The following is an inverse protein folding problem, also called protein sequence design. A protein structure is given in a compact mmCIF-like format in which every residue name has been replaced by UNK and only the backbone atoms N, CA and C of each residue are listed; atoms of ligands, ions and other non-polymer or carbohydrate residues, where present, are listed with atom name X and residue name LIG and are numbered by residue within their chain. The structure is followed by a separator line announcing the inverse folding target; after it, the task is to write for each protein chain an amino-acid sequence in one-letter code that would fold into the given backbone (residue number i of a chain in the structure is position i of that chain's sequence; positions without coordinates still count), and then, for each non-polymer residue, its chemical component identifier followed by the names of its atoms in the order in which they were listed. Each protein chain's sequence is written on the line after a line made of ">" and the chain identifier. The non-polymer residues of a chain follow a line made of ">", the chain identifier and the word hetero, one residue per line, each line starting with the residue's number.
data_IF_033069953746
#
_entry.id   IF_033069953746
#
_cell.length_a   1.000
_cell.length_b   1.000
_cell.length_c   1.000
_cell.angle_alpha   90.00
_cell.angle_beta   90.00
_cell.angle_gamma   90.00
#
_symmetry.space_group_name_H-M   'P 1'
#
loop_
_entity.id
_entity.type
_entity.pdbx_description
1 polymer ?
#
# COMPACT_ATOMS: atom_id res chain seq x y z
N UNK A 1 -41.09 -21.74 9.71
CA UNK A 1 -40.96 -20.42 8.72
C UNK A 1 -39.93 -19.65 9.13
N UNK A 2 -39.77 -19.43 10.71
CA UNK A 2 -38.74 -17.95 11.68
C UNK A 2 -37.50 -18.76 11.04
N UNK A 3 -37.08 -20.16 11.53
CA UNK A 3 -35.71 -20.60 11.74
C UNK A 3 -34.88 -20.25 10.01
N UNK A 4 -35.68 -20.53 9.01
CA UNK A 4 -35.38 -20.18 7.48
C UNK A 4 -35.12 -18.73 7.50
N UNK A 5 -35.57 -18.07 7.86
CA UNK A 5 -35.41 -16.49 8.02
C UNK A 5 -34.39 -16.14 8.54
N UNK A 6 -34.04 -16.83 9.69
CA UNK A 6 -32.67 -16.21 10.29
C UNK A 6 -31.61 -16.78 10.07
N UNK A 7 -31.69 -18.19 9.24
CA UNK A 7 -30.42 -18.64 8.54
C UNK A 7 -29.87 -17.50 7.20
N UNK A 8 -31.16 -17.66 6.70
CA UNK A 8 -31.24 -16.58 5.29
C UNK A 8 -30.37 -15.65 5.67
N UNK A 9 -30.96 -14.36 7.01
CA UNK A 9 -30.71 -13.44 7.04
C UNK A 9 -29.17 -13.54 7.69
N UNK A 10 -28.72 -14.58 8.23
CA UNK A 10 -27.52 -14.83 8.91
C UNK A 10 -26.07 -15.15 7.67
N UNK A 11 -26.79 -15.74 6.55
CA UNK A 11 -26.02 -16.21 5.12
C UNK A 11 -25.59 -14.97 4.41
N UNK A 12 -27.20 -13.79 4.81
CA UNK A 12 -26.79 -12.97 4.03
C UNK A 12 -26.05 -11.71 4.71
N UNK A 13 -25.73 -12.07 6.12
CA UNK A 13 -25.29 -11.28 7.34
C UNK A 13 -23.43 -11.55 6.58
N UNK A 14 -23.31 -12.67 6.35
CA UNK A 14 -22.00 -13.47 6.60
C UNK A 14 -21.30 -13.01 5.00
N UNK A 15 -22.15 -13.19 4.00
CA UNK A 15 -21.66 -12.82 2.76
C UNK A 15 -21.73 -11.01 2.38
N UNK A 16 -22.29 -10.08 3.44
CA UNK A 16 -21.92 -8.71 3.20
C UNK A 16 -20.85 -8.76 4.41
N UNK A 17 -19.82 -8.76 3.48
CA UNK A 17 -18.39 -8.08 4.79
C UNK A 17 -18.92 -6.57 5.49
N UNK A 18 -19.68 -5.71 4.86
CA UNK A 18 -20.05 -4.61 5.48
C UNK A 18 -20.89 -4.68 6.61
N UNK A 19 -21.59 -5.05 6.77
CA UNK A 19 -22.67 -5.06 7.74
C UNK A 19 -22.79 -5.26 9.13
N UNK A 20 -21.13 -5.22 9.81
CA UNK A 20 -20.81 -5.32 11.21
C UNK A 20 -19.97 -4.23 11.92
N UNK A 21 -19.16 -3.54 10.70
CA UNK A 21 -18.37 -2.44 10.96
C UNK A 21 -19.00 -1.02 10.40
N UNK A 22 -18.98 0.12 11.58
CA UNK A 22 -19.30 1.67 10.92
C UNK A 22 -17.82 1.99 10.39
N UNK A 23 -18.42 2.32 8.49
CA UNK A 23 -17.78 3.07 7.96
C UNK A 23 -16.32 3.99 8.30
N UNK A 24 -16.41 4.72 9.33
CA UNK A 24 -16.05 5.29 9.88
C UNK A 24 -14.33 4.63 10.80
N UNK A 25 -14.70 3.70 11.42
CA UNK A 25 -13.46 2.37 12.35
C UNK A 25 -12.88 2.36 10.92
N UNK A 26 -13.34 1.82 9.86
CA UNK A 26 -12.61 1.17 8.69
C UNK A 26 -11.75 2.14 8.08
N UNK A 27 -12.30 3.85 8.03
CA UNK A 27 -11.63 4.94 7.60
C UNK A 27 -10.21 5.09 8.23
N UNK A 28 -10.60 4.85 9.63
CA UNK A 28 -9.69 4.80 10.59
C UNK A 28 -8.62 3.71 10.82
N UNK A 29 -8.93 3.07 10.34
CA UNK A 29 -7.55 1.39 10.44
C UNK A 29 -6.68 2.15 8.94
N UNK A 30 -7.49 2.49 7.92
CA UNK A 30 -7.01 2.56 7.11
C UNK A 30 -6.36 4.24 6.62
N UNK A 31 -6.38 4.83 7.87
CA UNK A 31 -6.06 5.93 7.99
C UNK A 31 -4.63 6.31 7.24
N UNK A 32 -3.24 5.34 7.51
CA UNK A 32 -1.58 5.40 7.19
C UNK A 32 -1.96 5.73 5.83
N UNK A 33 -2.56 4.45 4.69
CA UNK A 33 -2.58 4.25 3.50
C UNK A 33 -3.18 4.82 3.05
N UNK A 34 -4.63 6.01 3.30
CA UNK A 34 -5.28 7.13 2.86
C UNK A 34 -4.38 8.28 3.09
N UNK A 35 -3.72 8.45 3.71
CA UNK A 35 -2.81 9.73 4.01
C UNK A 35 -1.41 9.79 3.26
N UNK A 36 -1.11 8.59 2.53
CA UNK A 36 0.18 8.17 1.62
C UNK A 36 -0.34 8.96 0.43
N UNK A 37 -1.70 8.07 -0.25
CA UNK A 37 -2.52 8.30 -1.56
C UNK A 37 -2.77 9.79 -1.66
N UNK A 38 -3.27 10.10 -0.37
CA UNK A 38 -3.53 11.87 -0.04
C UNK A 38 -2.22 12.46 -0.79
N UNK A 39 -1.42 11.95 -0.26
CA UNK A 39 0.03 12.83 -0.03
C UNK A 39 0.44 12.30 -1.93
N UNK A 40 0.64 11.58 -2.25
CA UNK A 40 0.98 11.43 -3.49
C UNK A 40 -0.12 11.64 -4.50
N UNK A 41 -1.26 11.92 -4.44
CA UNK A 41 -1.87 12.84 -5.33
C UNK A 41 -1.78 14.33 -5.38
N UNK A 42 -1.20 14.88 -3.90
CA UNK A 42 -0.98 16.15 -3.50
C UNK A 42 0.53 16.46 -4.21
N UNK A 43 1.44 15.64 -4.61
CA UNK A 43 2.84 15.67 -5.15
C UNK A 43 2.44 15.69 -7.00
N UNK A 44 1.06 15.48 -7.08
CA UNK A 44 0.85 15.14 -8.39
C UNK A 44 0.10 16.85 -9.14
N UNK A 45 -0.34 17.15 -8.01
CA UNK A 45 -1.25 18.25 -8.41
C UNK A 45 -0.62 19.73 -7.76
N UNK A 46 0.42 19.77 -7.34
CA UNK A 46 1.21 20.79 -6.57
C UNK A 46 2.15 21.19 -7.79
N UNK A 47 3.20 20.75 -8.82
CA UNK A 47 3.49 20.71 -9.98
C UNK A 47 2.64 21.68 -11.02
N UNK A 48 1.28 21.64 -11.08
CA UNK A 48 0.36 22.28 -11.58
C UNK A 48 -0.11 23.82 -11.22
N UNK A 49 -0.34 23.99 -9.85
CA UNK A 49 -0.22 25.14 -9.20
C UNK A 49 0.81 26.01 -8.80
N UNK A 50 2.12 25.37 -8.22
CA UNK A 50 3.05 26.34 -7.78
C UNK A 50 3.83 26.16 -8.80
N UNK A 51 4.48 25.16 -9.85
CA UNK A 51 5.19 24.22 -10.52
C UNK A 51 5.93 23.89 -10.22
N UNK A 52 7.41 23.79 -10.68
CA UNK A 52 8.65 22.43 -10.59
C UNK A 52 9.42 22.59 -9.10
N UNK A 53 8.87 23.48 -8.24
CA UNK A 53 9.63 23.69 -7.21
C UNK A 53 10.20 22.29 -6.60
N UNK A 54 11.40 21.55 -6.52
CA UNK A 54 12.22 21.05 -6.23
C UNK A 54 11.85 20.94 -4.50
N UNK A 55 12.39 21.71 -3.44
CA UNK A 55 11.62 22.22 -2.43
C UNK A 55 10.49 21.97 -1.75
N UNK A 56 9.20 22.58 -2.53
CA UNK A 56 8.43 22.60 -2.32
C UNK A 56 7.81 20.95 -2.28
N UNK A 57 8.03 19.98 -3.50
CA UNK A 57 7.89 18.92 -3.70
C UNK A 57 8.33 18.01 -2.29
N UNK A 58 9.76 18.23 -2.05
CA UNK A 58 10.29 17.72 -0.53
C UNK A 58 9.45 17.90 0.95
N UNK A 59 9.12 19.30 0.56
CA UNK A 59 8.13 19.53 1.80
C UNK A 59 7.18 19.13 2.12
N UNK A 60 5.86 18.84 1.06
CA UNK A 60 4.97 18.22 0.95
C UNK A 60 5.03 16.44 1.15
N UNK A 61 6.00 16.12 0.79
CA UNK A 61 6.65 14.55 1.01
C UNK A 61 6.65 14.15 1.98
N UNK A 62 7.55 15.16 2.78
CA UNK A 62 7.83 15.09 4.15
C UNK A 62 6.43 15.65 5.38
N UNK A 63 5.84 16.26 4.96
CA UNK A 63 4.34 16.72 5.69
C UNK A 63 3.48 15.44 5.90
N UNK A 64 3.58 14.90 4.33
CA UNK A 64 2.38 13.79 4.27
C UNK A 64 3.15 12.17 4.58
N UNK A 65 4.72 11.86 4.94
CA UNK A 65 5.00 10.85 5.60
C UNK A 65 4.73 11.11 7.22
N UNK A 66 5.04 12.61 7.29
CA UNK A 66 5.07 12.40 8.65
C UNK A 66 3.32 12.71 9.56
N UNK A 67 2.44 12.79 8.48
CA UNK A 67 1.17 12.96 8.66
C UNK A 67 0.96 11.03 8.79
N UNK A 68 1.24 10.43 7.69
CA UNK A 68 0.88 9.16 7.41
C UNK A 68 1.61 8.20 8.84
N UNK A 69 2.53 8.53 9.50
CA UNK A 69 3.28 8.31 10.50
C UNK A 69 2.89 8.86 11.59
N UNK A 70 2.02 9.71 11.82
CA UNK A 70 1.12 10.12 13.06
C UNK A 70 -0.12 9.30 13.28
N UNK A 71 -0.49 8.69 12.08
CA UNK A 71 -2.19 7.94 11.71
C UNK A 71 -1.54 6.40 12.22
N UNK A 72 -0.34 5.89 11.19
CA UNK A 72 -0.42 4.60 11.92
C UNK A 72 0.03 4.42 12.66
N UNK A 73 0.88 5.66 13.79
CA UNK A 73 1.24 5.44 15.25
C UNK A 73 -0.40 5.29 16.09
N UNK A 74 -1.25 6.12 15.89
CA UNK A 74 -2.22 6.36 16.43
C UNK A 74 -3.65 4.72 16.25
N UNK A 75 -3.32 4.24 15.43
CA UNK A 75 -3.80 2.83 14.51
C UNK A 75 -3.17 1.67 15.66
N UNK A 76 -1.97 2.09 15.83
CA UNK A 76 -1.00 1.06 16.45
C UNK A 76 -1.38 1.15 17.90
N UNK A 77 -2.16 2.26 18.83
CA UNK A 77 -2.35 2.24 19.58
C UNK A 77 -3.84 1.82 19.83
N UNK A 78 -4.46 1.70 19.30
CA UNK A 78 -5.89 2.04 19.30
C UNK A 78 -6.08 -0.04 18.98
N UNK A 79 -5.19 -0.61 18.39
CA UNK A 79 -5.10 -2.11 17.87
C UNK A 79 -4.48 -2.78 18.89
N UNK A 80 -3.75 -2.03 19.91
CA UNK A 80 -2.82 -2.92 20.90
C UNK A 80 -3.85 -2.46 22.27
N UNK A 81 -4.81 -1.58 22.73
CA UNK A 81 -5.65 -1.83 23.09
C UNK A 81 -7.06 -2.14 23.11
N UNK A 82 -7.09 -2.68 21.65
CA UNK A 82 -8.30 -3.60 21.48
C UNK A 82 -8.37 -4.96 21.81
N UNK A 83 -7.15 -5.53 22.33
CA UNK A 83 -6.78 -7.05 21.92
C UNK A 83 -7.88 -7.33 23.26
N UNK A 84 -8.09 -7.07 24.23
CA UNK A 84 -9.39 -7.18 24.75
C UNK A 84 -10.72 -7.23 24.41
N UNK A 85 -11.02 -6.72 23.43
CA UNK A 85 -12.52 -6.26 23.04
C UNK A 85 -12.71 -6.23 21.60
N UNK A 86 -11.54 -7.70 21.04
CA UNK A 86 -11.98 -8.31 19.72
C UNK A 86 -11.85 -7.31 18.30
N UNK A 87 -11.02 -6.33 18.56
CA UNK A 87 -10.59 -5.74 17.96
C UNK A 87 -9.68 -5.52 16.30
N UNK A 88 -8.91 -6.68 17.18
CA UNK A 88 -7.77 -7.42 16.77
C UNK A 88 -7.68 -8.01 15.08
N UNK A 89 -8.53 -8.32 14.96
CA UNK A 89 -8.70 -8.60 13.40
C UNK A 89 -10.25 -7.96 12.61
N UNK A 90 -10.77 -6.73 12.28
CA UNK A 90 -11.40 -6.19 11.14
C UNK A 90 -11.06 -6.21 9.66
N UNK A 91 -11.63 -7.50 9.13
CA UNK A 91 -11.81 -7.28 8.13
C UNK A 91 -12.16 -6.56 7.31
N UNK A 92 -11.50 -5.20 6.72
CA UNK A 92 -12.26 -4.44 5.33
C UNK A 92 -13.03 -5.30 4.24
N UNK A 93 -13.60 -5.38 4.07
CA UNK A 93 -14.11 -5.91 3.14
C UNK A 93 -14.01 -7.69 2.62
N UNK A 94 -13.12 -8.13 3.73
CA UNK A 94 -12.19 -9.77 3.35
C UNK A 94 -11.25 -9.67 2.82
N UNK A 95 -10.85 -8.25 2.23
CA UNK A 95 -9.57 -8.61 1.33
C UNK A 95 -8.14 -7.72 2.28
N UNK A 96 -8.92 -6.62 3.00
CA UNK A 96 -7.35 -6.32 4.11
C UNK A 96 -7.52 -6.66 5.04
N UNK A 97 -6.69 -6.47 6.52
CA UNK A 97 -7.14 -7.04 8.07
C UNK A 97 -6.30 -5.94 8.40
N UNK A 98 -6.10 -5.12 9.55
CA UNK A 98 -5.69 -4.45 10.27
C UNK A 98 -5.33 -5.58 11.89
N UNK A 99 -3.70 -5.85 11.72
CA UNK A 99 -3.80 -6.59 13.61
C UNK A 99 -2.65 -5.63 13.63
N UNK A 100 -1.92 -6.07 14.69
CA UNK A 100 -0.47 -5.62 14.90
C UNK A 100 1.02 -5.99 14.64
N UNK A 101 0.95 -7.07 13.56
CA UNK A 101 1.85 -7.07 13.07
C UNK A 101 1.44 -6.45 11.38
N UNK A 102 0.79 -6.72 11.01
CA UNK A 102 0.62 -5.29 9.82
C UNK A 102 0.69 -3.52 10.47
N UNK A 103 0.02 -3.22 11.42
CA UNK A 103 0.63 -2.08 12.05
C UNK A 103 2.01 -1.50 12.04
N UNK A 104 2.73 -2.74 12.85
CA UNK A 104 3.86 -2.63 13.34
C UNK A 104 4.87 -2.26 11.59
N UNK A 105 4.65 -3.67 10.76
CA UNK A 105 5.10 -3.25 9.88
C UNK A 105 5.04 -1.83 9.01
N UNK A 106 3.92 -1.79 8.76
CA UNK A 106 3.77 -0.29 8.46
C UNK A 106 4.52 1.08 8.99
N UNK A 107 4.38 0.64 10.39
CA UNK A 107 5.50 1.62 11.04
C UNK A 107 6.87 1.71 10.54
N UNK A 108 7.45 0.30 10.13
CA UNK A 108 8.93 0.11 9.85
C UNK A 108 8.32 0.71 8.20
N UNK A 109 8.11 0.77 7.67
CA UNK A 109 8.18 0.92 6.09
C UNK A 109 8.46 2.53 5.99
N UNK A 110 7.40 3.03 7.19
CA UNK A 110 7.15 4.71 7.08
C UNK A 110 8.57 5.13 7.58
N UNK A 111 8.84 4.89 8.36
CA UNK A 111 10.31 5.07 8.85
C UNK A 111 11.43 5.32 8.02
N UNK A 112 11.23 3.51 7.37
CA UNK A 112 12.20 3.89 6.05
C UNK A 112 12.23 4.97 5.22
N UNK A 113 10.88 4.77 4.81
CA UNK A 113 10.55 5.78 3.75
C UNK A 113 11.00 7.73 3.65
N UNK A 114 10.71 7.79 5.49
CA UNK A 114 11.63 9.18 5.70
C UNK A 114 12.92 8.96 5.85
N UNK A 115 13.81 8.05 5.90
CA UNK A 115 15.00 8.07 6.15
C UNK A 115 15.34 8.20 4.35
N UNK A 116 14.92 7.71 3.50
CA UNK A 116 15.16 7.76 2.39
C UNK A 116 14.94 9.22 1.74
N UNK A 117 13.69 9.81 1.92
CA UNK A 117 13.17 10.94 1.83
C UNK A 117 14.51 12.13 2.80
N UNK A 118 14.73 11.49 3.38
CA UNK A 118 15.71 12.83 4.59
C UNK A 118 17.09 12.92 3.47
N UNK A 119 17.68 11.55 3.42
CA UNK A 119 18.56 11.20 2.56
C UNK A 119 18.90 11.42 1.10
N UNK A 120 17.58 12.23 0.52
CA UNK A 120 17.07 12.36 -0.77
C UNK A 120 17.62 14.44 -0.55
N UNK A 121 16.86 14.62 0.51
CA UNK A 121 17.25 15.86 0.86
C UNK A 121 18.71 15.99 1.27
N UNK A 122 19.66 15.59 2.12
CA UNK A 122 20.73 15.95 2.06
C UNK A 122 21.70 15.62 0.77
N UNK A 123 21.11 14.74 -0.20
CA UNK A 123 22.21 15.26 -1.18
C UNK A 123 21.18 15.58 -2.43
N UNK A 124 20.58 16.54 -2.58
CA UNK A 124 19.69 17.21 -3.19
C UNK A 124 20.27 18.63 -4.07
N UNK A 125 21.73 18.96 -3.57
CA UNK A 125 22.14 19.98 -4.37
C UNK A 125 22.16 19.75 -5.95
N UNK A 126 22.06 18.27 -6.42
CA UNK A 126 22.36 18.73 -8.46
C UNK A 126 20.96 18.09 -8.66
N UNK A 127 19.91 17.60 -8.26
CA UNK A 127 18.51 17.10 -8.98
C UNK A 127 17.31 17.45 -8.81
N UNK A 128 17.39 18.71 -9.15
CA UNK A 128 16.20 19.59 -8.64
C UNK A 128 15.21 19.27 -9.78
N UNK A 129 15.17 18.48 -10.94
CA UNK A 129 14.54 18.86 -11.76
C UNK A 129 13.51 17.62 -12.17
N UNK A 130 13.71 16.55 -10.99
CA UNK A 130 13.22 15.15 -11.73
C UNK A 130 12.22 15.08 -10.26
N UNK A 131 12.33 15.91 -9.26
CA UNK A 131 12.15 16.04 -7.64
C UNK A 131 10.58 15.38 -7.58
N UNK A 132 9.69 15.74 -7.91
CA UNK A 132 8.54 15.21 -8.24
C UNK A 132 8.32 13.70 -8.65
N UNK A 133 8.91 13.68 -9.92
CA UNK A 133 8.70 11.79 -10.44
C UNK A 133 9.26 11.04 -9.45
N UNK A 134 10.71 11.63 -8.70
CA UNK A 134 10.73 10.60 -7.42
C UNK A 134 10.24 10.24 -6.17
N UNK A 135 9.19 10.99 -5.81
CA UNK A 135 9.11 10.84 -4.63
C UNK A 135 7.55 10.51 -4.66
N UNK A 136 6.99 10.75 -6.04
CA UNK A 136 5.76 9.78 -6.54
C UNK A 136 5.91 8.31 -6.72
N UNK A 137 7.12 7.76 -7.54
CA UNK A 137 7.71 6.34 -7.59
C UNK A 137 8.07 5.79 -5.83
N UNK A 138 8.12 6.43 -5.17
CA UNK A 138 8.76 6.31 -4.12
C UNK A 138 7.47 6.01 -3.16
N UNK A 139 6.86 7.33 -3.15
CA UNK A 139 5.11 6.93 -2.33
C UNK A 139 4.22 5.69 -2.93
N UNK A 140 4.36 5.36 -4.10
CA UNK A 140 3.55 4.56 -5.14
C UNK A 140 4.32 2.99 -4.52
N UNK A 141 5.44 2.89 -4.48
CA UNK A 141 6.55 1.98 -3.82
C UNK A 141 5.87 1.35 -2.54
N UNK A 142 6.11 2.42 -1.66
CA UNK A 142 5.68 2.07 -0.23
C UNK A 142 3.88 1.72 -0.16
N UNK A 143 3.03 2.73 -0.58
CA UNK A 143 1.74 1.99 -0.71
C UNK A 143 1.93 0.76 -1.34
N UNK A 144 2.36 0.11 -2.12
CA UNK A 144 2.18 -0.88 -2.54
C UNK A 144 2.61 -2.16 -1.39
N UNK A 145 3.98 -2.05 -1.08
CA UNK A 145 4.31 -2.48 -0.26
C UNK A 145 3.34 -2.68 1.47
N UNK A 146 2.36 -1.36 1.63
CA UNK A 146 1.78 -1.36 3.06
C UNK A 146 0.90 -2.18 2.49
N UNK A 147 0.05 -2.03 1.09
CA UNK A 147 -0.86 -2.75 1.07
C UNK A 147 -0.53 -4.14 0.77
N UNK A 148 0.18 -4.92 0.68
CA UNK A 148 0.64 -6.12 0.93
C UNK A 148 0.89 -6.25 2.22
N UNK A 149 1.32 -6.02 3.48
CA UNK A 149 1.34 -6.38 4.75
C UNK A 149 -0.33 -6.12 5.22
N UNK A 150 -1.17 -5.57 5.02
CA UNK A 150 -2.51 -5.40 5.15
C UNK A 150 -3.20 -6.78 4.78
N UNK A 151 -3.22 -7.61 3.48
CA UNK A 151 -3.98 -8.16 2.85
C UNK A 151 -3.78 -9.72 3.56
N UNK A 152 -5.21 -10.39 3.73
CA UNK A 152 -4.95 -11.45 3.81
C UNK A 152 -5.62 -12.54 2.34
N UNK A 153 -5.87 -11.68 1.18
CA UNK A 153 -6.60 -12.30 0.07
C UNK A 153 -5.30 -12.51 -1.16
N UNK A 154 -4.84 -13.55 -1.27
CA UNK A 154 -4.18 -14.03 -2.34
C UNK A 154 -3.89 -13.12 -3.76
N UNK A 155 -5.33 -12.57 -4.54
CA UNK A 155 -5.68 -12.03 -4.86
C UNK A 155 -5.18 -10.45 -5.13
N UNK A 156 -5.16 -10.13 -4.11
CA UNK A 156 -5.01 -8.54 -3.39
C UNK A 156 -3.37 -8.88 -2.99
N UNK A 157 -2.97 -9.58 -2.67
CA UNK A 157 -1.58 -10.14 -2.48
C UNK A 157 -0.59 -9.43 -3.84
N UNK A 158 -1.01 -10.06 -4.94
CA UNK A 158 -0.70 -9.80 -6.70
C UNK A 158 -1.08 -8.45 -7.03
N UNK A 159 -1.87 -7.90 -6.99
CA UNK A 159 -2.35 -6.49 -7.17
C UNK A 159 -1.32 -5.85 -5.70
N UNK A 160 -1.35 -6.20 -4.87
CA UNK A 160 0.27 -5.07 -3.87
C UNK A 160 1.46 -5.16 -4.40
N UNK A 161 2.02 -6.72 -4.72
CA UNK A 161 2.85 -6.65 -5.09
C UNK A 161 3.03 -6.18 -6.67
N UNK A 162 2.26 -5.81 -7.51
CA UNK A 162 2.50 -5.07 -8.91
C UNK A 162 2.49 -3.66 -8.65
N UNK A 163 1.92 -3.27 -7.54
CA UNK A 163 1.39 -1.97 -7.03
C UNK A 163 3.28 -1.20 -6.26
N UNK A 164 3.89 -2.25 -5.68
CA UNK A 164 5.19 -1.91 -5.48
C UNK A 164 5.93 -2.07 -6.64
N UNK A 165 6.34 -3.01 -7.21
CA UNK A 165 7.60 -3.34 -8.26
C UNK A 165 7.36 -2.42 -9.52
N UNK A 166 6.11 -1.97 -10.11
CA UNK A 166 5.68 -1.23 -11.49
C UNK A 166 6.85 0.65 -10.84
N UNK A 167 6.68 1.30 -9.60
CA UNK A 167 7.44 2.41 -8.93
C UNK A 167 8.72 1.83 -9.11
N UNK A 168 9.43 0.94 -8.75
CA UNK A 168 10.83 0.22 -8.51
C UNK A 168 11.41 -0.33 -9.49
N UNK A 169 10.93 -0.36 -10.26
CA UNK A 169 11.40 -0.57 -12.31
C UNK A 169 11.54 0.58 -12.46
N UNK A 170 10.94 1.50 -12.40
CA UNK A 170 10.74 2.79 -13.02
C UNK A 170 11.75 3.47 -12.05
N UNK A 171 12.39 3.68 -10.73
CA UNK A 171 13.56 3.80 -9.77
C UNK A 171 14.63 3.86 -10.68
N UNK A 172 14.82 2.51 -10.50
CA UNK A 172 15.64 1.72 -11.54
C UNK A 172 16.31 2.30 -12.56
N UNK A 173 15.32 2.62 -13.39
CA UNK A 173 15.59 3.13 -14.85
C UNK A 173 15.42 5.19 -14.86
N UNK A 174 15.79 5.48 -13.65
CA UNK A 174 15.30 6.91 -13.13
C UNK A 174 16.27 7.90 -13.79
N UNK A 175 17.22 7.39 -14.02
CA UNK A 175 18.85 7.91 -14.95
C UNK A 175 18.16 7.60 -15.98
N UNK A 176 17.57 8.83 -17.06
CA UNK A 176 17.51 8.85 -18.61
C UNK A 176 18.84 9.14 -19.40
N UNK A 177 19.54 9.27 -18.48
CA UNK A 177 21.00 9.11 -20.06
C UNK A 177 21.74 8.58 -19.61
N UNK A 178 21.61 7.80 -18.37
CA UNK A 178 22.65 6.67 -17.82
C UNK A 178 22.03 5.24 -19.11
N UNK A 179 22.87 4.54 -20.02
CA UNK A 179 21.99 3.13 -21.02
C UNK A 179 22.29 2.22 -19.67
N UNK A 180 22.95 2.24 -19.18
CA UNK A 180 23.38 1.35 -18.04
C UNK A 180 21.97 1.06 -17.01
N UNK A 181 21.38 1.67 -16.48
CA UNK A 181 20.31 2.18 -15.47
C UNK A 181 19.14 1.60 -16.88
N UNK A 182 19.26 1.54 -17.85
CA UNK A 182 17.92 1.62 -18.89
C UNK A 182 17.85 0.01 -18.97
N UNK A 183 19.04 -0.50 -19.00
CA UNK A 183 19.11 -1.45 -19.57
C UNK A 183 19.20 -3.18 -18.01
N UNK A 184 19.19 -1.96 -17.23
CA UNK A 184 19.17 -3.09 -15.58
C UNK A 184 17.49 -2.80 -15.47
N UNK A 185 16.98 -1.59 -15.64
CA UNK A 185 15.44 -1.31 -15.69
C UNK A 185 14.72 -2.41 -16.36
N UNK A 186 14.96 -2.64 -17.47
CA UNK A 186 14.34 -3.51 -18.36
C UNK A 186 14.25 -5.37 -18.07
N UNK A 187 15.39 -5.42 -17.77
CA UNK A 187 16.19 -6.94 -16.86
C UNK A 187 15.06 -7.18 -16.02
N UNK A 188 15.15 -5.90 -14.85
CA UNK A 188 14.21 -6.17 -13.64
C UNK A 188 12.87 -6.14 -14.05
N UNK A 189 12.17 -5.61 -14.83
CA UNK A 189 10.95 -5.71 -15.20
C UNK A 189 10.72 -7.02 -15.93
N UNK A 190 11.24 -7.42 -16.80
CA UNK A 190 11.24 -8.96 -17.07
C UNK A 190 10.85 -9.52 -16.05
N UNK A 191 11.93 -10.13 -15.43
CA UNK A 191 11.84 -10.87 -14.30
C UNK A 191 11.04 -10.76 -13.34
N UNK A 192 10.40 -9.57 -13.07
CA UNK A 192 9.27 -9.30 -12.27
C UNK A 192 7.88 -9.97 -12.58
N UNK A 193 8.12 -9.57 -13.99
CA UNK A 193 6.38 -9.88 -14.82
C UNK A 193 6.36 -11.62 -15.23
N UNK A 194 7.91 -11.93 -15.24
CA UNK A 194 7.63 -13.63 -15.15
C UNK A 194 7.24 -14.13 -13.70
N UNK A 195 8.37 -13.38 -12.34
CA UNK A 195 7.97 -14.12 -11.19
C UNK A 195 6.18 -13.79 -11.10
N UNK A 196 5.64 -12.37 -11.12
CA UNK A 196 4.23 -12.14 -11.22
C UNK A 196 3.48 -13.52 -12.12
N UNK A 197 3.88 -13.75 -13.36
CA UNK A 197 3.16 -14.60 -14.18
C UNK A 197 2.81 -16.11 -13.54
N UNK A 198 3.86 -16.41 -12.39
CA UNK A 198 3.84 -17.68 -12.00
C UNK A 198 3.08 -18.15 -10.98
N UNK A 199 3.26 -16.59 -10.06
CA UNK A 199 2.83 -16.71 -8.67
C UNK A 199 1.05 -16.67 -9.42
N UNK A 200 0.49 -15.90 -10.05
CA UNK A 200 -1.19 -15.97 -10.98
C UNK A 200 -0.96 -17.31 -11.08
N UNK A 201 -0.62 -18.05 -12.02
CA UNK A 201 -0.82 -19.47 -12.24
C UNK A 201 -0.87 -20.22 -11.29
N UNK A 202 -0.37 -20.67 -10.42
CA UNK A 202 -0.13 -21.28 -9.24
C UNK A 202 -1.12 -21.40 -8.10
N UNK A 203 -1.87 -19.73 -8.35
CA UNK A 203 -3.08 -19.68 -6.81
C UNK A 203 -3.93 -20.88 -6.91
N UNK A 204 -4.82 -20.73 -8.37
CA UNK A 204 -6.44 -21.48 -8.43
C UNK A 204 -6.61 -22.89 -8.89
N UNK A 205 -5.15 -23.08 -9.63
CA UNK A 205 -5.81 -24.96 -9.76
C UNK A 205 -6.11 -26.19 -8.76
N UNK A 206 -5.76 -25.62 -8.06
CA UNK A 206 -5.84 -27.03 -6.50
C UNK A 206 -7.16 -27.67 -6.23
N UNK A 207 -8.20 -26.47 -6.92
CA UNK A 207 -9.42 -26.90 -6.17
C UNK A 207 -10.40 -27.72 -7.33
N UNK A 208 -10.37 -27.46 -8.62
CA UNK A 208 -11.31 -27.86 -9.84
C UNK A 208 -10.92 -29.37 -9.67
N UNK A 209 -10.39 -30.29 -9.15
CA UNK A 209 -9.44 -31.89 -9.30
C UNK A 209 -10.82 -32.53 -8.47
N UNK A 210 -12.02 -32.30 -7.61
CA UNK A 210 -12.28 -32.90 -6.50
C UNK A 210 -13.58 -33.61 -6.47
N UNK A 211 -14.32 -32.85 -7.91
CA UNK A 211 -15.96 -33.18 -8.28
C UNK A 211 -16.49 -33.71 -9.41
N UNK A 212 -15.78 -34.94 -9.50
CA UNK A 212 -15.86 -36.05 -10.26
C UNK A 212 -15.32 -37.47 -9.38
N UNK A 213 -16.02 -38.00 -8.56
CA UNK A 213 -16.33 -39.35 -8.45
C UNK A 213 -18.08 -39.52 -7.52
#
# INVERSE_FOLDING_TARGET
>A
FTDANVMMTDFLAQSNPWSGVPVGEQLFLFSPMIALTATMLAIVACPLIFGRGARIMAAVSAIGIVAAFVFAFRVAAAVSKGGESGLSTVPAAGLLVADNLSTGFQIVLLAFLAGVSYLWWLGSAKREENAPEFFILLLGSALGMALMVSTANLLMIVIAVETASLPSYAMVGFDKRDRLGAEASLKYMIFGAVCAAITCNCGPTSTRSRSRV
#
